data_IF_276900332809
#
_entry.id   IF_276900332809
#
_cell.length_a   1.000
_cell.length_b   1.000
_cell.length_c   1.000
_cell.angle_alpha   90.00
_cell.angle_beta   90.00
_cell.angle_gamma   90.00
#
_symmetry.space_group_name_H-M   'P 1'
#
loop_
_entity.id
_entity.type
_entity.pdbx_description
1 polymer ?
#
# COMPACT_ATOMS: atom_id res chain seq x y z
N UNK A 1 -62.56 -22.73 -17.27
CA UNK A 1 -62.73 -21.62 -16.27
C UNK A 1 -63.69 -21.74 -15.01
N UNK A 2 -63.43 -21.19 -13.84
CA UNK A 2 -64.64 -22.07 -12.94
C UNK A 2 -65.66 -21.18 -12.80
N UNK A 3 -66.91 -21.61 -12.90
CA UNK A 3 -67.76 -20.48 -13.23
C UNK A 3 -67.92 -19.57 -11.28
N UNK A 4 -67.29 -20.20 -10.49
CA UNK A 4 -67.59 -19.66 -9.20
C UNK A 4 -66.86 -18.31 -8.69
N UNK A 5 -65.49 -18.47 -9.50
CA UNK A 5 -64.69 -17.14 -9.20
C UNK A 5 -64.80 -15.76 -10.09
N UNK A 6 -65.49 -16.23 -11.38
CA UNK A 6 -66.45 -14.97 -11.88
C UNK A 6 -67.47 -14.04 -10.75
N UNK A 7 -67.97 -14.70 -10.07
CA UNK A 7 -69.44 -14.23 -9.40
C UNK A 7 -68.58 -13.63 -8.15
N UNK A 8 -67.76 -14.33 -7.19
CA UNK A 8 -67.52 -14.47 -5.62
C UNK A 8 -65.78 -13.89 -5.95
N UNK A 9 -65.38 -13.60 -6.75
CA UNK A 9 -63.97 -13.34 -6.51
C UNK A 9 -62.62 -14.54 -6.91
N UNK A 10 -61.87 -14.39 -6.71
CA UNK A 10 -60.60 -15.51 -6.03
C UNK A 10 -60.35 -15.89 -4.93
N UNK A 11 -60.66 -16.89 -4.48
CA UNK A 11 -60.22 -16.99 -2.60
C UNK A 11 -58.58 -17.33 -2.98
N UNK A 12 -57.67 -17.04 -2.71
CA UNK A 12 -56.47 -17.19 -2.63
C UNK A 12 -55.54 -17.42 -1.38
N UNK A 13 -55.05 -18.38 -1.89
CA UNK A 13 -53.77 -19.01 -0.55
C UNK A 13 -52.60 -19.17 -1.35
N UNK A 14 -51.57 -18.43 0.07
CA UNK A 14 -50.15 -18.19 -0.41
C UNK A 14 -49.43 -20.05 -0.59
N UNK A 15 -48.53 -19.95 -1.47
CA UNK A 15 -47.74 -20.73 -1.92
C UNK A 15 -46.63 -20.65 -1.04
N UNK A 16 -46.20 -21.71 -0.29
CA UNK A 16 -45.13 -21.61 0.62
C UNK A 16 -43.58 -21.78 0.18
N UNK A 17 -43.34 -20.80 0.19
CA UNK A 17 -41.52 -20.32 -0.42
C UNK A 17 -41.76 -19.97 -1.54
N UNK A 18 -42.83 -19.46 -1.79
CA UNK A 18 -43.06 -19.15 -3.16
C UNK A 18 -43.75 -17.40 -2.97
N UNK A 19 -42.99 -16.58 -3.91
CA UNK A 19 -43.62 -15.19 -3.79
C UNK A 19 -45.28 -15.56 -4.97
N UNK A 20 -46.27 -16.40 -4.94
CA UNK A 20 -47.44 -16.54 -5.66
C UNK A 20 -48.33 -17.08 -4.65
N UNK A 21 -49.34 -16.80 -4.88
CA UNK A 21 -50.53 -17.01 -4.40
C UNK A 21 -51.34 -18.00 -5.38
N UNK A 22 -52.05 -19.22 -5.15
CA UNK A 22 -53.30 -20.18 -5.33
C UNK A 22 -54.38 -19.84 -5.52
N UNK A 23 -55.46 -19.79 -6.52
CA UNK A 23 -56.66 -19.53 -5.93
C UNK A 23 -57.38 -21.70 -5.99
N UNK A 24 -57.88 -20.89 -4.32
CA UNK A 24 -57.81 -22.51 -4.10
C UNK A 24 -59.51 -23.25 -5.37
N UNK A 25 -60.02 -22.71 -5.11
CA UNK A 25 -61.17 -22.96 -6.57
C UNK A 25 -60.53 -23.13 -7.59
N UNK A 26 -60.18 -22.60 -8.23
CA UNK A 26 -60.17 -22.44 -10.02
C UNK A 26 -58.57 -22.72 -10.55
N UNK A 27 -57.49 -23.04 -8.99
CA UNK A 27 -56.07 -23.33 -9.39
C UNK A 27 -55.58 -22.52 -10.08
N UNK A 28 -55.95 -21.08 -11.01
CA UNK A 28 -55.17 -20.11 -11.21
C UNK A 28 -53.71 -19.22 -9.82
N UNK A 29 -53.01 -19.03 -10.84
CA UNK A 29 -51.79 -18.84 -9.75
C UNK A 29 -51.46 -17.30 -10.02
N UNK A 30 -51.43 -16.58 -9.48
CA UNK A 30 -51.13 -14.72 -9.82
C UNK A 30 -49.64 -14.54 -8.41
N UNK A 31 -48.79 -14.16 -9.40
CA UNK A 31 -47.35 -14.02 -8.65
C UNK A 31 -47.78 -12.63 -7.85
N UNK A 32 -47.05 -12.58 -6.70
CA UNK A 32 -47.53 -11.11 -5.65
C UNK A 32 -45.82 -11.07 -5.60
N UNK A 33 -45.65 -9.71 -5.34
CA UNK A 33 -44.43 -9.03 -5.50
C UNK A 33 -43.93 -9.02 -4.20
N UNK A 34 -41.88 -9.34 -4.05
CA UNK A 34 -41.25 -9.94 -3.40
C UNK A 34 -41.44 -8.72 -2.48
N UNK A 35 -40.97 -9.34 -1.09
CA UNK A 35 -40.78 -8.54 -0.16
C UNK A 35 -39.25 -8.61 0.15
N UNK A 36 -38.51 -7.39 -0.83
CA UNK A 36 -36.98 -7.48 -0.32
C UNK A 36 -36.72 -7.40 0.76
N UNK A 37 -35.50 -7.86 1.48
CA UNK A 37 -34.91 -6.60 2.73
C UNK A 37 -33.59 -7.22 2.31
N UNK A 38 -32.65 -5.65 2.40
CA UNK A 38 -31.45 -5.88 2.62
C UNK A 38 -30.65 -6.80 3.56
N UNK A 39 -29.64 -7.64 2.85
CA UNK A 39 -28.72 -8.31 4.05
C UNK A 39 -27.85 -7.30 4.85
N UNK A 40 -27.61 -7.60 5.74
CA UNK A 40 -26.58 -6.78 6.72
C UNK A 40 -24.89 -7.23 6.22
N UNK A 41 -24.38 -5.76 5.49
CA UNK A 41 -23.23 -6.28 5.26
C UNK A 41 -23.11 -6.58 3.88
N UNK A 42 -23.86 -6.52 2.82
CA UNK A 42 -23.56 -6.84 1.76
C UNK A 42 -24.71 -5.85 0.76
N UNK A 43 -24.36 -5.77 -0.79
CA UNK A 43 -24.89 -5.21 -1.87
C UNK A 43 -26.25 -5.96 -2.29
N UNK A 44 -26.95 -6.50 -1.68
CA UNK A 44 -27.38 -8.01 -2.00
C UNK A 44 -29.16 -8.13 -0.84
N UNK A 45 -30.06 -8.33 -1.22
CA UNK A 45 -31.25 -8.41 -0.63
C UNK A 45 -32.03 -9.41 -0.98
N UNK A 46 -32.53 -10.15 0.41
CA UNK A 46 -32.83 -11.43 0.41
C UNK A 46 -34.69 -11.15 0.44
N UNK A 47 -35.93 -11.95 -0.37
CA UNK A 47 -36.72 -11.95 -0.26
C UNK A 47 -37.16 -12.65 1.28
N UNK A 48 -38.07 -12.05 2.13
CA UNK A 48 -38.45 -12.75 3.34
C UNK A 48 -39.56 -13.68 3.12
N UNK A 49 -40.10 -14.45 1.97
CA UNK A 49 -41.32 -15.12 1.64
C UNK A 49 -40.46 -16.34 1.04
N UNK A 50 -39.69 -16.04 0.42
CA UNK A 50 -39.18 -17.11 -0.74
C UNK A 50 -38.35 -17.36 -0.69
N UNK A 51 -37.30 -16.55 0.15
CA UNK A 51 -35.84 -16.82 0.17
C UNK A 51 -35.06 -16.27 -1.36
N UNK A 52 -35.34 -16.02 -2.11
CA UNK A 52 -34.58 -15.86 -3.55
C UNK A 52 -33.88 -14.76 -3.09
N UNK A 53 -32.62 -14.05 -3.58
CA UNK A 53 -31.76 -13.29 -3.57
C UNK A 53 -31.64 -11.87 -4.65
N UNK A 54 -30.76 -11.15 -4.62
CA UNK A 54 -30.97 -10.42 -6.02
C UNK A 54 -29.46 -9.50 -4.91
N UNK A 55 -28.96 -8.90 -6.34
CA UNK A 55 -28.12 -8.36 -6.03
C UNK A 55 -28.26 -7.04 -6.17
N UNK A 56 -27.91 -5.90 -5.35
CA UNK A 56 -28.20 -4.66 -5.97
C UNK A 56 -26.69 -3.66 -6.16
N UNK A 57 -27.04 -2.56 -6.84
CA UNK A 57 -25.73 -1.41 -7.12
C UNK A 57 -25.20 -1.51 -5.99
N UNK A 58 -23.95 -1.16 -5.68
CA UNK A 58 -23.32 -0.49 -4.95
C UNK A 58 -22.84 0.89 -5.17
N UNK A 59 -23.27 1.58 -3.83
CA UNK A 59 -22.93 2.90 -3.40
C UNK A 59 -22.34 3.46 -2.80
N UNK A 60 -21.09 3.82 -3.06
CA UNK A 60 -19.50 3.88 -2.90
C UNK A 60 -19.25 5.64 -1.77
N UNK A 61 -19.07 5.49 -0.92
CA UNK A 61 -18.64 6.97 -0.53
C UNK A 61 -16.75 7.40 -0.69
N UNK A 62 -16.70 7.78 -1.31
CA UNK A 62 -15.31 8.01 -1.64
C UNK A 62 -14.85 6.45 -2.46
N UNK A 63 -14.19 5.92 -1.80
CA UNK A 63 -13.64 3.94 -2.65
C UNK A 63 -14.84 3.12 -1.90
N UNK A 64 -15.43 3.45 -1.06
CA UNK A 64 -15.43 2.18 0.04
C UNK A 64 -17.05 2.19 -0.23
N UNK A 65 -17.69 1.17 -0.20
CA UNK A 65 -19.07 0.86 -0.39
C UNK A 65 -20.18 1.53 1.07
N UNK A 66 -20.65 1.86 1.44
CA UNK A 66 -21.25 2.51 2.33
C UNK A 66 -22.37 1.15 2.73
N UNK A 67 -22.72 0.32 1.84
CA UNK A 67 -23.19 -1.30 2.40
C UNK A 67 -22.29 -2.18 3.03
N UNK A 68 -21.30 -3.04 1.35
CA UNK A 68 -20.65 -3.89 1.81
C UNK A 68 -18.86 -3.59 2.39
N UNK A 69 -18.68 -2.33 2.07
CA UNK A 69 -17.28 -2.39 2.63
C UNK A 69 -16.13 -2.74 1.14
N UNK A 70 -16.89 -3.18 0.31
CA UNK A 70 -16.08 -3.45 -0.83
C UNK A 70 -15.45 -2.06 -1.04
N UNK A 71 -14.05 -2.23 -1.88
CA UNK A 71 -13.46 -1.51 -2.52
C UNK A 71 -13.13 -1.14 -3.79
N UNK A 72 -13.23 -0.05 -4.17
CA UNK A 72 -13.67 0.52 -5.95
C UNK A 72 -12.53 1.40 -6.19
N UNK A 73 -11.34 1.71 -6.57
CA UNK A 73 -10.39 2.62 -6.57
C UNK A 73 -10.36 2.92 -8.26
N UNK A 74 -10.14 4.20 -8.36
CA UNK A 74 -10.32 4.17 -9.95
C UNK A 74 -8.23 5.37 -9.93
N UNK A 75 -8.12 4.77 -10.47
CA UNK A 75 -6.03 5.45 -10.46
C UNK A 75 -5.53 6.58 -11.76
N UNK A 76 -5.13 7.36 -11.83
CA UNK A 76 -4.30 7.69 -12.50
C UNK A 76 -3.01 7.95 -12.12
N UNK A 77 -2.37 7.87 -13.20
CA UNK A 77 -0.81 8.35 -12.85
C UNK A 77 -0.31 9.32 -12.95
N UNK A 78 0.71 9.94 -11.64
CA UNK A 78 1.16 11.38 -11.11
C UNK A 78 2.01 11.87 -12.18
N UNK A 79 2.94 10.61 -12.17
CA UNK A 79 4.18 11.39 -12.83
C UNK A 79 4.35 10.38 -14.41
N UNK A 80 3.23 9.88 -15.09
CA UNK A 80 3.12 9.13 -16.29
C UNK A 80 3.60 7.68 -15.59
N UNK A 81 4.93 7.11 -16.27
CA UNK A 81 5.13 5.97 -15.73
C UNK A 81 7.12 6.04 -15.20
N UNK A 82 6.92 6.80 -14.63
CA UNK A 82 8.36 6.80 -14.05
C UNK A 82 8.76 6.66 -12.82
N UNK A 83 7.25 6.85 -11.83
CA UNK A 83 7.51 6.20 -10.27
C UNK A 83 6.42 5.09 -10.07
N UNK A 84 5.55 4.47 -10.96
CA UNK A 84 4.72 4.17 -10.61
C UNK A 84 3.52 4.52 -10.32
N UNK A 85 3.43 5.47 -9.20
CA UNK A 85 2.45 6.20 -8.28
C UNK A 85 1.54 6.92 -9.35
N UNK A 86 0.29 5.83 -8.96
CA UNK A 86 -1.02 6.52 -8.96
C UNK A 86 -1.58 7.43 -7.56
N UNK A 87 -2.64 8.32 -8.19
CA UNK A 87 -3.26 8.47 -7.22
C UNK A 87 -4.87 8.60 -7.20
N UNK A 88 -6.47 8.34 -6.43
CA UNK A 88 -6.95 7.59 -6.81
C UNK A 88 -7.73 8.74 -6.86
N UNK A 89 -8.31 8.51 -7.88
CA UNK A 89 -9.21 9.96 -8.02
C UNK A 89 -10.17 10.52 -7.39
N UNK A 90 -11.06 9.20 -6.29
CA UNK A 90 -12.36 9.10 -5.91
C UNK A 90 -11.65 9.38 -4.34
N UNK A 91 -10.52 9.07 -3.45
CA UNK A 91 -10.47 9.11 -2.15
C UNK A 91 -9.05 9.70 -1.91
N UNK A 92 -8.36 10.45 -3.32
CA UNK A 92 -7.37 11.47 -3.14
C UNK A 92 -6.29 10.88 -2.80
N UNK A 93 -5.95 9.77 -2.19
CA UNK A 93 -5.02 8.58 -1.60
C UNK A 93 -3.98 8.38 -2.88
N UNK A 94 -2.75 8.40 -2.19
CA UNK A 94 -1.78 7.60 -3.19
C UNK A 94 -1.49 6.29 -3.05
N UNK A 95 -1.36 5.62 -4.19
CA UNK A 95 -0.78 4.38 -4.39
C UNK A 95 -0.03 4.50 -5.18
N UNK A 96 0.77 2.47 -4.98
CA UNK A 96 1.91 2.60 -6.21
C UNK A 96 0.63 1.28 -6.75
N UNK A 97 1.32 1.39 -8.59
CA UNK A 97 0.63 0.25 -9.07
C UNK A 97 1.10 -1.22 -8.74
N UNK A 98 -0.43 -1.90 -8.14
CA UNK A 98 -0.11 -3.74 -8.36
C UNK A 98 1.05 -4.02 -8.76
N UNK A 99 1.23 -3.57 -10.79
CA UNK A 99 1.75 -3.43 -11.78
C UNK A 99 2.71 -2.98 -12.12
N UNK A 100 3.60 -3.00 -10.58
CA UNK A 100 5.39 -2.19 -11.17
C UNK A 100 5.78 -2.51 -12.37
N UNK A 101 5.75 -1.77 -13.59
CA UNK A 101 5.61 -1.86 -14.87
C UNK A 101 6.84 -2.70 -15.52
N UNK A 102 6.84 -4.12 -15.12
CA UNK A 102 7.68 -4.52 -15.66
C UNK A 102 9.51 -4.80 -15.02
N UNK A 103 9.37 -3.69 -13.69
CA UNK A 103 10.72 -3.94 -12.87
C UNK A 103 11.24 -5.35 -12.33
N UNK A 104 11.74 -6.01 -12.87
CA UNK A 104 11.85 -7.49 -13.00
C UNK A 104 13.10 -7.65 -12.06
N UNK A 105 14.02 -6.34 -12.01
CA UNK A 105 15.10 -6.81 -11.42
C UNK A 105 15.58 -5.94 -10.05
N UNK A 106 16.35 -5.90 -9.19
CA UNK A 106 16.23 -5.31 -8.26
C UNK A 106 16.72 -4.05 -8.46
N UNK A 107 17.74 -3.82 -9.06
CA UNK A 107 18.23 -2.37 -9.17
C UNK A 107 17.33 -1.63 -10.00
N UNK A 108 16.62 -2.03 -11.09
CA UNK A 108 15.32 -1.59 -11.59
C UNK A 108 14.26 -1.08 -10.36
N UNK A 109 14.20 -1.88 -9.33
CA UNK A 109 12.83 -1.63 -8.37
C UNK A 109 13.99 -0.23 -7.28
N UNK A 110 15.28 -0.39 -7.23
CA UNK A 110 16.09 0.63 -6.72
C UNK A 110 15.92 2.19 -7.10
N UNK A 111 15.85 2.13 -8.63
CA UNK A 111 15.88 3.17 -9.43
C UNK A 111 14.59 3.92 -9.14
N UNK A 112 13.70 2.85 -8.88
CA UNK A 112 12.02 3.77 -8.64
C UNK A 112 12.13 4.23 -7.39
N UNK A 113 12.53 3.61 -6.53
CA UNK A 113 12.46 4.23 -5.26
C UNK A 113 13.76 5.41 -5.34
N UNK A 114 14.63 5.51 -5.60
CA UNK A 114 15.23 6.88 -5.94
C UNK A 114 14.31 7.90 -6.30
N UNK A 115 14.28 7.31 -7.52
CA UNK A 115 12.70 8.51 -8.34
C UNK A 115 11.66 8.77 -7.81
N UNK A 116 11.26 8.12 -6.93
CA UNK A 116 10.14 8.38 -6.30
C UNK A 116 10.09 9.40 -5.13
N UNK A 117 11.35 9.21 -4.45
CA UNK A 117 11.86 9.89 -3.10
C UNK A 117 12.25 10.97 -3.17
N UNK A 118 12.96 11.20 -4.63
CA UNK A 118 13.43 12.59 -5.69
C UNK A 118 12.48 13.65 -5.49
N UNK A 119 11.47 12.93 -6.06
CA UNK A 119 10.25 13.52 -7.02
C UNK A 119 9.05 14.43 -5.47
N UNK A 120 8.96 13.01 -4.66
CA UNK A 120 7.68 12.60 -4.51
C UNK A 120 7.80 12.04 -2.68
N UNK A 121 8.96 12.92 -2.20
CA UNK A 121 9.18 12.92 -0.69
C UNK A 121 8.61 13.02 0.18
N UNK A 122 7.60 14.34 -0.19
CA UNK A 122 6.45 14.74 0.76
C UNK A 122 5.44 13.78 0.70
N UNK A 123 5.03 13.07 -0.28
CA UNK A 123 3.96 12.08 0.34
C UNK A 123 4.40 10.78 0.18
N UNK A 124 5.43 10.16 0.68
CA UNK A 124 6.17 8.48 1.21
C UNK A 124 5.02 8.54 1.85
N UNK A 125 5.11 9.00 3.51
CA UNK A 125 4.48 9.06 4.49
C UNK A 125 2.93 8.24 4.34
N UNK A 126 2.50 8.45 3.35
CA UNK A 126 0.87 8.63 3.21
C UNK A 126 1.34 6.90 2.10
N UNK A 127 2.00 6.88 1.15
CA UNK A 127 1.80 5.44 0.71
C UNK A 127 2.26 4.44 1.29
N UNK A 128 3.62 4.43 2.09
CA UNK A 128 3.98 3.52 2.66
C UNK A 128 3.47 2.90 4.03
N UNK A 129 2.50 3.63 4.42
CA UNK A 129 1.33 3.25 5.59
C UNK A 129 0.49 2.45 4.85
N UNK A 130 0.34 2.57 3.69
CA UNK A 130 -1.21 2.26 2.66
C UNK A 130 -1.17 1.02 2.51
N UNK A 131 0.41 0.03 1.78
CA UNK A 131 0.58 -0.25 0.70
C UNK A 131 1.52 -1.78 1.62
N UNK A 132 1.14 -3.21 0.82
CA UNK A 132 1.88 -4.18 1.03
C UNK A 132 3.44 -3.94 0.33
N UNK A 133 3.60 -2.98 0.21
CA UNK A 133 5.00 -2.69 -0.32
C UNK A 133 6.19 -2.69 0.83
N UNK A 134 5.66 -1.94 1.90
CA UNK A 134 6.30 -2.17 3.49
C UNK A 134 6.95 -3.46 3.19
N UNK A 135 6.07 -4.76 3.04
CA UNK A 135 6.58 -5.75 3.31
C UNK A 135 7.49 -6.19 1.83
N UNK A 136 7.43 -5.72 0.63
CA UNK A 136 8.77 -6.04 -0.24
C UNK A 136 9.93 -5.40 -0.15
N UNK A 137 9.80 -3.92 0.40
CA UNK A 137 11.56 -3.50 0.47
C UNK A 137 12.11 -3.75 1.85
N UNK A 138 10.80 -3.81 2.86
CA UNK A 138 11.48 -4.49 4.27
C UNK A 138 11.46 -5.84 4.29
N UNK A 139 10.87 -7.11 3.79
CA UNK A 139 11.68 -7.94 3.72
C UNK A 139 12.84 -8.23 2.57
N UNK A 140 13.05 -7.68 1.80
CA UNK A 140 13.74 -8.14 0.48
C UNK A 140 14.91 -7.41 1.25
N UNK A 141 15.12 -6.15 1.69
CA UNK A 141 16.54 -5.31 2.21
C UNK A 141 16.68 -5.47 4.10
N UNK A 142 15.91 -6.09 4.74
CA UNK A 142 15.68 -6.46 6.10
C UNK A 142 15.64 -7.88 5.89
N UNK A 143 15.29 -8.51 5.62
CA UNK A 143 15.12 -10.12 5.70
C UNK A 143 16.24 -10.81 5.02
N UNK A 144 16.82 -10.24 4.32
CA UNK A 144 18.21 -10.26 3.63
C UNK A 144 19.18 -9.77 4.51
N UNK A 145 19.67 -10.57 5.66
CA UNK A 145 20.80 -11.36 6.16
C UNK A 145 22.11 -10.76 5.55
N UNK A 146 21.98 -9.19 4.43
CA UNK A 146 23.21 -9.48 4.11
C UNK A 146 23.96 -8.57 5.47
N UNK A 147 25.68 -9.17 5.10
CA UNK A 147 26.22 -8.38 6.43
C UNK A 147 26.79 -7.08 5.62
N UNK A 148 26.36 -6.48 4.58
CA UNK A 148 26.40 -5.27 3.90
C UNK A 148 25.45 -5.08 2.93
N UNK A 149 24.80 -3.98 3.00
CA UNK A 149 24.10 -3.32 2.11
C UNK A 149 25.01 -2.45 1.26
N UNK A 150 24.37 -2.66 0.07
CA UNK A 150 25.07 -1.52 -1.03
C UNK A 150 24.90 -0.33 -0.98
N UNK A 151 25.71 0.70 -1.77
CA UNK A 151 25.34 2.32 -1.08
C UNK A 151 24.00 2.46 -1.50
N UNK A 152 23.86 2.20 -2.57
CA UNK A 152 22.54 2.51 -2.92
C UNK A 152 21.11 2.31 -2.03
N UNK A 153 21.47 1.07 -1.64
CA UNK A 153 20.34 0.61 -0.46
C UNK A 153 20.31 1.59 1.03
N UNK A 154 21.69 1.61 1.55
CA UNK A 154 22.04 2.23 2.76
C UNK A 154 21.06 3.80 2.22
N UNK A 155 21.72 4.33 1.48
CA UNK A 155 20.76 6.14 0.74
C UNK A 155 19.59 5.87 0.73
N UNK A 156 18.84 5.00 0.06
CA UNK A 156 17.29 4.87 0.12
C UNK A 156 16.93 4.74 1.48
N UNK A 157 17.43 4.17 2.18
CA UNK A 157 16.96 3.70 3.89
C UNK A 157 16.98 5.35 4.62
N UNK A 158 18.24 5.87 4.24
CA UNK A 158 18.50 7.28 4.98
C UNK A 158 17.44 8.20 4.24
N UNK A 159 17.09 8.34 3.03
CA UNK A 159 16.10 9.27 2.76
C UNK A 159 14.86 8.72 2.96
N UNK A 160 14.30 7.24 2.86
CA UNK A 160 12.69 7.27 4.00
C UNK A 160 12.93 7.92 5.11
N UNK A 161 14.00 7.48 6.13
CA UNK A 161 13.96 8.13 7.55
C UNK A 161 13.72 9.62 7.62
N UNK A 162 14.50 10.24 6.88
CA UNK A 162 14.66 11.90 6.79
C UNK A 162 13.10 12.22 5.95
N UNK A 163 11.89 11.63 5.59
CA UNK A 163 11.14 11.98 5.29
C UNK A 163 9.76 11.43 6.03
N UNK A 164 10.38 10.44 7.29
CA UNK A 164 9.29 10.32 8.33
C UNK A 164 9.02 8.97 8.49
N UNK A 165 9.51 8.37 7.31
CA UNK A 165 8.86 6.94 7.23
C UNK A 165 9.57 5.86 8.06
N UNK A 166 8.59 5.50 9.37
CA UNK A 166 9.10 4.33 10.87
C UNK A 166 9.30 3.16 10.30
N UNK A 167 10.24 2.75 9.80
CA UNK A 167 10.49 1.05 9.77
C UNK A 167 10.85 0.60 11.07
N UNK A 168 10.30 -0.55 11.63
CA UNK A 168 10.61 -1.44 12.86
C UNK A 168 12.38 -1.21 13.02
N UNK A 169 12.90 -2.17 11.81
CA UNK A 169 14.01 -2.29 11.04
C UNK A 169 15.31 -1.08 11.18
N UNK A 170 14.69 0.05 10.67
CA UNK A 170 15.05 1.21 10.41
C UNK A 170 16.61 1.31 11.45
N UNK A 171 15.66 1.69 13.04
CA UNK A 171 16.19 1.79 14.52
C UNK A 171 17.21 0.78 14.63
N UNK A 172 17.60 -0.42 14.08
CA UNK A 172 18.72 -0.88 13.95
C UNK A 172 19.70 -1.24 13.64
N UNK A 173 19.15 -0.72 12.01
CA UNK A 173 19.89 0.31 10.82
C UNK A 173 20.43 1.17 11.15
N UNK A 174 19.84 2.16 11.84
CA UNK A 174 20.72 3.44 12.31
C UNK A 174 21.53 3.44 13.75
N UNK A 175 21.55 2.23 14.15
CA UNK A 175 22.52 1.89 14.88
C UNK A 175 23.89 1.30 14.58
N UNK A 176 23.68 0.51 13.32
CA UNK A 176 24.57 0.43 12.60
C UNK A 176 25.34 1.42 11.63
N UNK A 177 24.53 1.57 11.12
CA UNK A 177 24.80 3.52 10.63
C UNK A 177 25.75 4.10 11.33
N UNK A 178 25.26 4.48 12.07
CA UNK A 178 26.06 4.98 13.51
C UNK A 178 27.62 5.08 14.01
N UNK A 179 27.34 3.09 14.01
CA UNK A 179 28.27 2.65 14.35
C UNK A 179 29.42 2.49 13.22
N UNK A 180 29.27 2.89 11.87
CA UNK A 180 29.85 2.63 10.84
C UNK A 180 30.69 4.35 10.75
N UNK A 181 29.91 5.08 10.94
CA UNK A 181 30.04 6.32 10.79
C UNK A 181 31.60 6.87 11.88
N UNK A 182 31.27 6.28 13.05
CA UNK A 182 31.75 6.34 14.01
C UNK A 182 33.70 5.76 13.78
N UNK A 183 32.92 4.20 13.42
CA UNK A 183 34.65 3.57 12.85
C UNK A 183 35.28 4.88 11.57
N UNK A 184 34.50 5.43 10.59
CA UNK A 184 35.00 6.01 9.71
C UNK A 184 35.48 7.27 9.86
N UNK A 185 35.46 7.75 10.88
CA UNK A 185 35.98 9.26 11.85
C UNK A 185 37.16 8.54 12.36
N UNK A 186 37.18 7.34 13.20
CA UNK A 186 38.49 7.11 14.20
C UNK A 186 39.60 6.63 12.93
N UNK A 187 39.40 5.97 11.81
CA UNK A 187 40.42 5.63 10.67
C UNK A 187 40.92 7.04 10.27
N UNK A 188 40.29 7.65 10.09
CA UNK A 188 40.50 9.29 9.43
C UNK A 188 41.28 9.76 10.58
N UNK A 189 41.04 10.14 11.94
CA UNK A 189 41.76 10.51 12.83
C UNK A 189 43.01 9.81 13.12
N UNK A 190 42.91 8.15 13.05
CA UNK A 190 44.09 7.60 13.12
C UNK A 190 45.37 7.70 11.63
N UNK A 191 44.12 8.00 10.56
CA UNK A 191 45.35 8.14 9.48
C UNK A 191 46.00 9.59 9.83
N UNK A 192 45.34 10.51 10.22
CA UNK A 192 45.51 12.12 10.26
C UNK A 192 46.57 12.06 11.64
N UNK A 193 46.69 11.37 12.27
CA UNK A 193 47.43 10.67 13.75
C UNK A 193 48.65 10.47 13.18
N UNK A 194 48.89 9.02 12.24
CA UNK A 194 50.00 8.64 11.55
C UNK A 194 50.99 9.80 10.81
N UNK A 195 50.33 10.75 9.73
CA UNK A 195 50.61 11.82 9.28
C UNK A 195 51.48 12.90 10.10
N UNK A 196 50.42 13.26 11.03
CA UNK A 196 51.89 14.20 11.75
C UNK A 196 53.00 13.45 12.83
N UNK A 197 52.87 12.29 13.17
CA UNK A 197 53.78 11.17 13.62
C UNK A 197 55.01 11.16 12.50
N UNK A 198 54.48 10.67 11.11
CA UNK A 198 55.77 10.98 10.03
C UNK A 198 56.02 11.87 9.67
N UNK A 199 55.45 12.97 9.97
CA UNK A 199 56.34 14.29 9.56
C UNK A 199 56.98 15.23 10.81
N UNK A 200 56.70 14.12 12.05
CA UNK A 200 57.74 14.59 13.25
C UNK A 200 58.92 14.48 12.75
N UNK A 201 59.08 12.57 12.92
CA UNK A 201 60.84 12.41 12.57
C UNK A 201 61.76 12.58 10.77
N UNK A 202 60.45 13.51 10.05
CA UNK A 202 61.50 14.12 8.99
C UNK A 202 61.73 14.95 9.63
N UNK A 203 61.77 15.82 10.68
CA UNK A 203 62.23 16.90 11.23
C UNK A 203 63.78 17.01 11.22
N UNK A 204 63.94 16.66 10.01
CA UNK A 204 65.76 17.20 9.62
C UNK A 204 65.90 18.89 10.40
N UNK A 205 65.92 19.40 10.72
CA UNK A 205 66.77 20.64 11.32
C UNK A 205 67.88 20.16 10.81
N UNK A 206 67.76 21.15 9.19
CA UNK A 206 68.57 21.93 8.60
C UNK A 206 69.08 23.05 9.11
N UNK A 207 69.85 22.93 10.56
CA UNK A 207 70.66 23.87 11.29
C UNK A 207 71.64 24.70 9.80
N UNK A 208 71.08 25.26 9.29
CA UNK A 208 71.75 26.38 8.50
C UNK A 208 72.90 27.40 9.45
N UNK A 209 74.52 26.92 9.27
CA UNK A 209 75.43 27.21 10.28
C UNK A 209 75.57 28.53 9.62
N UNK A 210 75.28 29.99 9.88
CA UNK A 210 75.27 31.12 9.62
C UNK A 210 76.90 31.12 10.01
N UNK A 211 77.46 31.40 9.11
CA UNK A 211 78.77 32.10 9.11
C UNK A 211 78.85 33.57 9.49
N UNK A 212 79.37 34.14 10.72
CA UNK A 212 79.76 35.32 10.84
C UNK A 212 81.41 35.51 10.75
N UNK A 213 81.04 36.43 10.43
CA UNK A 213 82.65 37.74 9.88
C UNK A 213 83.70 37.45 11.09
#
# INVERSE_FOLDING_TARGET
>A
MGFLCKTFGHKWERLLNECSRRCRVCGATETIEHQWQQIEGQCAEKCKVCGKRRNIECTFDGCKCVRCGNEKHSYVYVDGDATDLQLCTKCGKYYLSSHLRTRNTEEGILDMFETLISLHGDILPQIISTDHIYNVIAYDVIAAKRQQLSEKEERILILLYEHGVQIKAIDDIRARIEERKKSRYLSDDEIRRQEYDTNADEGIFHGGVRDDK
#
